data_IF_367772768178
#
_entry.id   IF_367772768178
#
_cell.length_a   1.000
_cell.length_b   1.000
_cell.length_c   1.000
_cell.angle_alpha   90.00
_cell.angle_beta   90.00
_cell.angle_gamma   90.00
#
_symmetry.space_group_name_H-M   'P 1'
#
loop_
_entity.id
_entity.type
_entity.pdbx_description
1 polymer ?
#
# COMPACT_ATOMS: atom_id res chain seq x y z
N UNK A 1 -5.67 12.35 6.08
CA UNK A 1 -7.15 11.78 6.06
C UNK A 1 -6.99 9.92 6.66
N UNK A 2 -8.00 8.96 7.25
CA UNK A 2 -7.55 7.32 7.57
C UNK A 2 -8.17 6.82 6.36
N UNK A 3 -7.35 6.30 5.82
CA UNK A 3 -7.44 5.39 4.27
C UNK A 3 -7.92 3.99 4.06
N UNK A 4 -8.40 3.03 3.76
CA UNK A 4 -8.88 1.70 3.90
C UNK A 4 -7.90 0.94 2.72
N UNK A 5 -8.06 -0.27 3.85
CA UNK A 5 -7.10 -1.61 2.59
C UNK A 5 -7.05 -1.52 1.08
N UNK A 6 -8.56 -1.32 0.91
CA UNK A 6 -8.75 -1.64 -0.63
C UNK A 6 -7.88 0.03 -1.15
N UNK A 7 -8.50 1.28 -0.65
CA UNK A 7 -8.31 2.30 -1.51
C UNK A 7 -6.50 2.46 -1.34
N UNK A 8 -5.76 2.04 -0.28
CA UNK A 8 -4.01 1.92 -0.07
C UNK A 8 -3.29 1.63 -1.38
N UNK A 9 -4.44 -0.28 -1.80
CA UNK A 9 -4.11 -1.07 -2.50
C UNK A 9 -4.06 -0.63 -3.81
N UNK A 10 -5.08 -0.02 -3.85
CA UNK A 10 -6.09 0.30 -5.86
C UNK A 10 -4.93 1.25 -5.96
N UNK A 11 -4.53 2.39 -5.09
CA UNK A 11 -3.48 3.22 -5.34
C UNK A 11 -2.05 2.61 -5.80
N UNK A 12 -1.10 1.77 -5.07
CA UNK A 12 -0.27 1.35 -4.93
C UNK A 12 -0.18 0.78 -6.30
N UNK A 13 -1.40 -0.22 -6.81
CA UNK A 13 -1.44 -0.94 -8.23
C UNK A 13 -0.93 0.42 -9.38
N UNK A 14 -2.02 1.80 -8.67
CA UNK A 14 -1.54 2.61 -9.89
C UNK A 14 -0.14 3.42 -9.58
N UNK A 15 0.43 2.86 -8.56
CA UNK A 15 1.43 3.18 -8.77
C UNK A 15 2.71 2.59 -9.04
N UNK A 16 2.00 1.35 -10.09
CA UNK A 16 3.18 0.48 -10.48
C UNK A 16 3.77 -0.79 -9.89
N UNK A 17 2.99 -1.03 -8.61
CA UNK A 17 3.50 -2.30 -7.54
C UNK A 17 2.26 -2.93 -8.46
N UNK A 18 2.73 -4.62 -8.17
CA UNK A 18 2.08 -5.85 -8.50
C UNK A 18 2.03 -6.30 -7.39
N UNK A 19 1.08 -7.19 -6.93
CA UNK A 19 0.27 -8.49 -6.36
C UNK A 19 1.49 -9.67 -6.72
N UNK A 20 2.23 -9.86 -5.87
CA UNK A 20 3.63 -11.32 -5.98
C UNK A 20 2.54 -12.58 -5.20
N UNK A 21 2.29 -12.12 -4.26
CA UNK A 21 1.68 -12.55 -3.25
C UNK A 21 1.02 -12.92 -1.73
N UNK A 22 -0.42 -13.54 -1.93
CA UNK A 22 -0.92 -13.34 -0.48
C UNK A 22 -0.94 -14.66 0.51
N UNK A 23 -1.12 -14.26 1.60
CA UNK A 23 -1.48 -15.23 2.78
C UNK A 23 -1.89 -14.80 3.74
N UNK A 24 -3.62 -15.52 3.96
CA UNK A 24 -4.57 -15.08 4.22
C UNK A 24 -4.77 -13.46 3.67
N UNK A 25 -5.55 -12.73 5.06
CA UNK A 25 -5.34 -11.09 4.14
C UNK A 25 -4.40 -10.60 4.34
N UNK A 26 -3.06 -10.98 4.26
CA UNK A 26 -1.88 -9.75 3.87
C UNK A 26 -1.23 -10.04 2.48
N UNK A 27 -1.37 -8.98 1.64
CA UNK A 27 -1.20 -9.17 0.44
C UNK A 27 0.44 -8.56 0.28
N UNK A 28 1.68 -9.18 -0.69
CA UNK A 28 2.76 -8.41 -0.68
C UNK A 28 2.77 -8.01 -2.38
N UNK A 29 3.24 -6.54 -2.29
CA UNK A 29 3.41 -6.14 -3.52
C UNK A 29 4.47 -5.45 -3.72
N UNK A 30 5.24 -6.16 -4.75
CA UNK A 30 6.61 -5.07 -5.45
C UNK A 30 6.58 -4.53 -6.56
N UNK A 31 7.23 -3.39 -6.35
CA UNK A 31 7.33 -2.95 -7.92
C UNK A 31 8.68 -3.04 -8.49
N UNK A 32 8.62 -3.29 -9.73
CA UNK A 32 9.73 -3.43 -11.09
C UNK A 32 11.08 -3.14 -11.01
N UNK A 33 11.30 -1.77 -10.12
CA UNK A 33 12.89 -1.11 -9.45
C UNK A 33 12.94 -1.44 -8.32
N UNK A 34 12.55 -2.70 -7.33
CA UNK A 34 12.88 -3.40 -6.40
C UNK A 34 12.12 -3.24 -5.25
N UNK A 35 10.77 -2.06 -5.19
CA UNK A 35 10.18 -1.30 -3.72
C UNK A 35 9.66 -2.31 -3.51
N UNK A 36 9.01 -2.60 -2.23
CA UNK A 36 8.35 -4.04 -1.46
C UNK A 36 7.77 -3.00 -0.77
N UNK A 37 6.52 -3.69 -0.64
CA UNK A 37 5.20 -3.10 0.64
C UNK A 37 3.97 -4.01 1.35
N UNK A 38 3.50 -4.28 2.14
CA UNK A 38 2.53 -5.33 2.40
C UNK A 38 1.18 -4.27 2.83
N UNK A 39 0.17 -5.02 2.07
CA UNK A 39 -0.98 -4.34 2.76
C UNK A 39 -2.18 -5.44 3.75
N UNK A 40 -2.26 -5.04 4.56
CA UNK A 40 -3.39 -6.19 5.15
C UNK A 40 -4.59 -6.07 4.78
N UNK A 41 -5.59 -6.76 4.27
CA UNK A 41 -6.84 -6.19 3.86
C UNK A 41 -7.94 -6.77 4.73
N UNK A 42 -7.82 -5.50 5.91
CA UNK A 42 -9.05 -6.00 7.03
C UNK A 42 -10.21 -4.55 6.89
N UNK A 43 -11.15 -4.67 6.78
CA UNK A 43 -12.48 -3.67 7.03
C UNK A 43 -11.92 -2.36 8.06
N UNK A 44 -12.81 -1.22 7.23
CA UNK A 44 -12.11 -0.05 8.15
C UNK A 44 -10.71 0.68 7.63
N UNK A 45 -10.20 1.50 8.57
CA UNK A 45 -9.49 2.31 7.73
C UNK A 45 -7.92 1.86 8.60
N UNK A 46 -6.77 2.00 7.88
CA UNK A 46 -5.05 1.52 8.47
C UNK A 46 -5.04 2.49 9.50
N UNK A 47 -4.56 1.89 10.77
CA UNK A 47 -3.79 3.04 11.34
C UNK A 47 -3.38 3.84 10.68
N UNK A 48 -2.81 5.30 11.19
CA UNK A 48 -1.23 5.95 10.82
C UNK A 48 -0.20 5.75 10.50
N UNK A 49 0.10 4.75 11.67
CA UNK A 49 1.17 4.15 11.41
C UNK A 49 1.88 3.16 10.61
N UNK A 50 0.78 2.32 10.55
CA UNK A 50 0.91 1.36 9.06
C UNK A 50 0.82 2.01 7.70
N UNK A 51 -0.08 3.07 7.69
CA UNK A 51 -0.17 3.86 6.36
C UNK A 51 1.32 4.12 5.91
N UNK A 52 1.78 5.24 7.19
CA UNK A 52 3.02 5.75 6.64
C UNK A 52 4.21 4.72 6.51
N UNK A 53 4.61 3.50 7.69
CA UNK A 53 5.36 2.48 6.85
C UNK A 53 5.20 1.98 5.24
N UNK A 54 3.62 1.94 5.11
CA UNK A 54 3.46 1.92 3.33
C UNK A 54 4.22 2.52 2.60
N UNK A 55 3.91 3.47 2.93
CA UNK A 55 4.16 4.49 2.07
C UNK A 55 6.14 4.83 2.04
N UNK A 56 6.57 4.66 3.43
CA UNK A 56 7.45 4.66 3.47
C UNK A 56 8.40 3.36 2.58
N UNK A 57 8.24 2.39 2.82
CA UNK A 57 8.55 1.52 2.01
C UNK A 57 8.03 1.29 0.55
N UNK A 58 6.81 1.90 -0.03
CA UNK A 58 6.66 2.20 -1.29
C UNK A 58 7.39 3.33 -1.71
N UNK A 59 8.35 3.58 -1.21
CA UNK A 59 9.44 5.39 -1.19
C UNK A 59 7.98 6.15 -1.97
N UNK A 60 7.09 6.58 -1.55
CA UNK A 60 5.99 8.06 -2.20
C UNK A 60 6.04 8.75 -0.34
N UNK A 61 5.51 9.67 -0.67
CA UNK A 61 5.08 10.97 -0.15
C UNK A 61 3.73 10.53 0.44
N UNK A 62 3.25 11.28 0.80
CA UNK A 62 1.50 11.64 1.53
C UNK A 62 1.22 12.11 0.23
N UNK A 63 1.85 13.41 -0.65
CA UNK A 63 1.43 14.53 -1.34
C UNK A 63 1.43 13.00 -2.77
N UNK A 64 2.43 12.45 -3.36
CA UNK A 64 2.13 11.60 -4.07
C UNK A 64 0.97 10.12 -3.91
N UNK A 65 0.87 9.71 -2.74
CA UNK A 65 -0.25 8.79 -2.70
C UNK A 65 -1.82 9.86 -3.06
N UNK A 66 -1.77 10.93 -2.62
CA UNK A 66 -2.79 11.96 -2.76
C UNK A 66 -3.43 12.14 -4.00
N UNK A 67 -2.01 11.98 -4.98
CA UNK A 67 -2.13 12.67 -6.69
C UNK A 67 -2.42 10.71 -6.86
N UNK A 68 -2.16 9.83 -6.93
CA UNK A 68 -2.84 8.62 -7.40
C UNK A 68 -4.05 8.03 -7.16
#
# INVERSE_FOLDING_TARGET
MPYSAREVLAKLLRAGFVEVRQTGSHKILRHPDGRQTYVAMHPGTLPTGTFRKILKQAGLTEDDFRQL
#
